data_IF_324792543718
#
_entry.id   IF_324792543718
#
_cell.length_a   1.000
_cell.length_b   1.000
_cell.length_c   1.000
_cell.angle_alpha   90.00
_cell.angle_beta   90.00
_cell.angle_gamma   90.00
#
_symmetry.space_group_name_H-M   'P 1'
#
loop_
_entity.id
_entity.type
_entity.pdbx_description
1 polymer ?
#
# COMPACT_ATOMS: atom_id res chain seq x y z
N UNK A 1 -9.07 -11.90 -4.86
CA UNK A 1 -7.25 -12.28 -3.88
C UNK A 1 -7.62 -10.67 -3.46
N UNK A 2 -6.72 -10.42 -2.01
CA UNK A 2 -6.70 -9.11 -1.46
C UNK A 2 -5.22 -9.38 -0.42
N UNK A 3 -4.35 -8.42 -0.52
CA UNK A 3 -2.99 -8.24 0.66
C UNK A 3 -2.98 -6.94 1.28
N UNK A 4 -2.92 -6.66 2.21
CA UNK A 4 -2.51 -5.69 2.87
C UNK A 4 -1.40 -4.84 2.84
N UNK A 5 -1.16 -3.40 2.54
CA UNK A 5 0.24 -2.77 2.13
C UNK A 5 0.22 -2.39 3.49
N UNK A 6 1.45 -1.70 4.14
CA UNK A 6 1.70 -0.22 5.12
C UNK A 6 2.65 0.69 4.37
N UNK A 7 1.85 1.44 4.17
CA UNK A 7 2.74 2.85 3.66
C UNK A 7 3.09 3.65 5.25
N UNK A 8 4.41 3.59 5.20
CA UNK A 8 5.46 4.22 6.48
C UNK A 8 6.12 5.26 5.83
N UNK A 9 6.10 6.19 4.53
CA UNK A 9 6.30 6.85 4.54
C UNK A 9 5.38 8.16 3.86
N UNK A 10 4.78 8.95 5.02
CA UNK A 10 3.21 9.27 5.37
C UNK A 10 3.59 11.05 4.83
N UNK A 11 4.64 11.19 4.71
CA UNK A 11 5.00 12.60 4.45
C UNK A 11 4.69 12.82 2.71
N UNK A 12 5.17 12.19 1.92
CA UNK A 12 5.16 11.73 0.50
C UNK A 12 3.83 10.72 0.30
N UNK A 13 2.96 10.60 0.91
CA UNK A 13 2.34 9.96 0.34
C UNK A 13 0.91 9.47 -0.70
N UNK A 14 0.91 10.95 -0.97
CA UNK A 14 0.53 11.08 -2.82
C UNK A 14 1.39 10.09 -3.53
N UNK A 15 2.95 10.09 -3.35
CA UNK A 15 3.71 9.42 -4.17
C UNK A 15 4.01 8.13 -4.15
N UNK A 16 4.06 7.82 -2.78
CA UNK A 16 4.21 6.34 -2.45
C UNK A 16 2.83 6.00 -2.74
N UNK A 17 1.72 5.78 -3.44
CA UNK A 17 0.26 5.34 -2.94
C UNK A 17 -0.03 5.63 -5.06
N UNK A 18 0.93 6.57 -5.66
CA UNK A 18 1.15 6.11 -7.22
C UNK A 18 2.44 5.50 -7.59
N UNK A 19 3.29 5.61 -7.19
CA UNK A 19 3.89 4.64 -7.48
C UNK A 19 3.08 3.42 -6.91
N UNK A 20 2.84 3.04 -6.09
CA UNK A 20 2.09 1.54 -5.18
C UNK A 20 1.08 1.32 -6.68
N UNK A 21 0.24 2.39 -7.11
CA UNK A 21 -0.28 2.13 -8.14
C UNK A 21 -0.40 1.48 -9.79
N UNK A 22 1.44 2.24 -9.86
CA UNK A 22 2.04 2.08 -10.92
C UNK A 22 2.52 0.66 -11.13
N UNK A 23 3.04 -0.16 -9.70
CA UNK A 23 3.34 -1.44 -9.56
C UNK A 23 2.46 -2.11 -9.59
N UNK A 24 1.44 -2.18 -8.99
CA UNK A 24 0.35 -2.53 -8.65
C UNK A 24 -0.33 -3.08 -9.93
N UNK A 25 -0.68 -2.09 -11.01
CA UNK A 25 -1.21 -2.40 -12.26
C UNK A 25 -0.41 -3.36 -13.33
N UNK A 26 0.93 -3.51 -13.14
CA UNK A 26 1.62 -3.80 -14.06
C UNK A 26 1.57 -5.33 -14.00
N UNK A 27 0.93 -5.80 -12.92
CA UNK A 27 0.82 -6.81 -12.10
C UNK A 27 -0.78 -7.87 -12.21
N UNK A 28 -1.72 -7.13 -12.20
CA UNK A 28 -2.73 -7.86 -12.39
C UNK A 28 -4.00 -6.66 -10.91
N UNK A 29 -2.80 -6.51 -10.31
CA UNK A 29 -3.39 -5.67 -8.57
C UNK A 29 -4.18 -4.17 -9.02
N UNK A 30 -4.82 -3.70 -8.38
CA UNK A 30 -5.53 -2.21 -8.01
C UNK A 30 -5.50 -2.13 -6.63
N UNK A 31 -4.88 -0.87 -5.81
CA UNK A 31 -4.53 -0.30 -4.82
C UNK A 31 -6.46 0.09 -4.46
N UNK A 32 -7.12 -0.30 -3.79
CA UNK A 32 -8.22 0.16 -3.07
C UNK A 32 -7.99 0.87 -1.84
N UNK A 33 -7.98 2.14 -1.84
CA UNK A 33 -8.18 3.67 -1.08
C UNK A 33 -9.42 3.57 -0.37
N UNK A 34 -9.19 3.27 1.17
CA UNK A 34 -10.19 3.46 1.94
C UNK A 34 -10.99 4.91 2.03
N UNK A 35 -10.34 5.83 1.71
CA UNK A 35 -10.96 7.46 1.31
C UNK A 35 -9.98 8.27 0.28
N UNK A 36 -10.41 9.46 -0.19
CA UNK A 36 -9.32 9.85 -0.99
C UNK A 36 -7.78 10.68 -0.80
N UNK A 37 -6.93 10.07 -1.55
CA UNK A 37 -5.62 10.67 -1.57
C UNK A 37 -5.88 11.88 -0.77
N UNK A 38 -6.48 12.64 -0.86
CA UNK A 38 -6.53 14.33 -0.08
C UNK A 38 -6.71 14.18 1.15
N UNK A 39 -7.52 13.68 1.48
CA UNK A 39 -8.32 13.15 2.70
C UNK A 39 -7.30 12.39 3.66
N UNK A 40 -7.04 11.26 3.24
CA UNK A 40 -5.45 10.54 3.64
C UNK A 40 -4.88 11.64 4.15
N UNK A 41 -4.30 12.12 3.38
CA UNK A 41 -3.22 13.09 3.38
C UNK A 41 -3.36 13.77 4.96
N UNK A 42 -4.51 14.43 4.41
CA UNK A 42 -4.71 15.43 5.42
C UNK A 42 -5.17 14.76 6.59
N UNK A 43 -5.41 13.50 6.95
CA UNK A 43 -5.71 12.66 8.33
C UNK A 43 -4.13 12.32 8.80
N UNK A 44 -3.11 11.75 7.93
CA UNK A 44 -2.30 11.44 8.31
C UNK A 44 -1.11 12.78 8.74
N UNK A 45 -1.55 14.10 8.28
CA UNK A 45 -0.91 15.05 8.53
C UNK A 45 -1.46 15.54 10.27
N UNK A 46 -2.61 15.57 10.25
CA UNK A 46 -3.61 15.68 11.33
C UNK A 46 -3.04 14.94 12.71
N UNK A 47 -2.96 13.43 12.30
CA UNK A 47 -2.13 12.24 13.16
C UNK A 47 -0.63 12.71 13.37
N UNK A 48 0.37 12.76 12.87
CA UNK A 48 1.19 13.55 12.79
C UNK A 48 1.82 14.74 14.02
N UNK A 49 0.76 15.38 13.83
CA UNK A 49 0.59 16.61 14.63
C UNK A 49 0.68 16.53 15.95
N UNK A 50 -0.86 15.66 16.18
CA UNK A 50 -1.28 15.38 17.45
C UNK A 50 -0.37 14.39 18.17
N UNK A 51 0.39 13.20 17.43
CA UNK A 51 0.85 12.30 18.09
C UNK A 51 2.85 12.33 17.57
N UNK A 52 2.71 12.76 17.27
CA UNK A 52 4.64 13.21 17.30
C UNK A 52 5.25 11.91 16.33
N UNK A 53 4.40 11.50 15.83
CA UNK A 53 4.78 9.96 15.78
C UNK A 53 4.07 9.83 13.82
N UNK A 54 5.00 9.14 12.94
CA UNK A 54 4.73 8.66 11.73
C UNK A 54 3.46 7.93 12.25
N UNK A 55 2.22 8.05 11.60
CA UNK A 55 1.00 7.18 11.95
C UNK A 55 1.30 6.20 10.68
N UNK A 56 1.36 5.12 10.21
CA UNK A 56 1.09 3.69 9.09
C UNK A 56 -0.09 3.88 8.85
N UNK A 57 0.06 3.71 7.85
CA UNK A 57 -0.71 3.95 7.17
C UNK A 57 -1.17 2.18 6.27
N UNK A 58 -2.07 1.60 6.42
CA UNK A 58 -2.42 0.49 5.67
C UNK A 58 -3.70 0.69 4.15
N UNK A 59 -3.29 0.22 3.19
CA UNK A 59 -3.70 0.17 1.92
C UNK A 59 -4.27 -1.41 1.61
N UNK A 60 -4.86 -1.39 0.93
CA UNK A 60 -5.56 -2.67 0.17
C UNK A 60 -5.32 -2.56 -0.82
N UNK A 61 -4.83 -4.12 -1.39
CA UNK A 61 -4.73 -4.23 -2.78
C UNK A 61 -5.65 -5.47 -2.95
N UNK A 62 -6.49 -5.24 -4.37
CA UNK A 62 -7.39 -6.19 -4.98
C UNK A 62 -6.93 -6.58 -6.23
N UNK A 63 -7.24 -8.02 -6.34
CA UNK A 63 -6.83 -8.48 -7.87
C UNK A 63 -7.72 -7.69 -9.27
N UNK A 64 -7.41 -7.10 -9.88
CA UNK A 64 -8.10 -6.25 -10.94
C UNK A 64 -8.06 -7.30 -12.42
N UNK A 65 -9.35 -7.92 -12.64
CA UNK A 65 -9.85 -8.42 -13.47
C UNK A 65 -9.43 -7.64 -15.20
N UNK A 66 -9.63 -6.15 -14.82
CA UNK A 66 -9.40 -5.40 -16.36
C UNK A 66 -7.76 -4.73 -16.02
N UNK A 67 -6.96 -5.67 -15.42
CA UNK A 67 -5.57 -4.54 -15.12
C UNK A 67 -4.96 -5.19 -16.70
N UNK A 68 -3.67 -4.09 -16.80
CA UNK A 68 -3.23 -4.66 -18.32
C UNK A 68 -2.38 -6.16 -18.12
N UNK A 69 -2.03 -6.51 -17.26
CA UNK A 69 -1.18 -7.80 -17.19
C UNK A 69 -2.82 -9.05 -17.36
N UNK A 70 -2.15 -9.74 -17.81
CA UNK A 70 -3.02 -11.08 -18.35
C UNK A 70 -2.88 -12.05 -17.70
N UNK A 71 -1.70 -12.28 -16.82
CA UNK A 71 -1.34 -13.16 -15.87
C UNK A 71 -1.80 -13.18 -14.46
N UNK A 72 -2.09 -14.36 -13.77
CA UNK A 72 -2.84 -13.87 -12.41
C UNK A 72 -2.06 -13.52 -11.74
N UNK A 73 -2.90 -12.34 -10.64
CA UNK A 73 -2.09 -11.75 -9.76
C UNK A 73 -1.02 -12.11 -8.67
N UNK A 74 0.10 -11.78 -8.81
CA UNK A 74 1.64 -12.16 -7.86
C UNK A 74 1.16 -11.73 -6.71
N UNK A 75 1.84 -12.52 -5.56
CA UNK A 75 1.91 -12.50 -4.42
C UNK A 75 2.52 -10.91 -4.18
N UNK A 76 1.30 -10.41 -2.96
CA UNK A 76 2.55 -8.44 -2.40
C UNK A 76 3.11 -8.56 -2.26
N UNK A 77 3.81 -9.47 -1.35
CA UNK A 77 5.47 -9.54 -0.94
C UNK A 77 6.39 -9.71 -2.10
N UNK A 78 5.63 -10.55 -3.75
CA UNK A 78 6.58 -11.12 -4.11
C UNK A 78 6.71 -9.50 -5.59
N UNK A 79 5.55 -8.83 -5.33
CA UNK A 79 5.35 -7.53 -5.72
C UNK A 79 6.53 -6.81 -5.35
N UNK A 80 6.58 -6.24 -3.81
CA UNK A 80 7.10 -5.28 -3.62
C UNK A 80 9.02 -5.51 -3.49
N UNK A 81 8.70 -7.14 -3.30
CA UNK A 81 10.21 -7.85 -3.72
C UNK A 81 10.62 -7.28 -4.82
N UNK A 82 9.94 -7.45 -6.07
CA UNK A 82 10.11 -7.20 -7.59
C UNK A 82 10.25 -5.67 -8.04
N UNK A 83 9.37 -4.71 -7.52
CA UNK A 83 9.26 -3.49 -7.75
C UNK A 83 9.23 -2.86 -5.95
N UNK A 84 10.19 -2.59 -6.00
CA UNK A 84 10.10 -1.84 -4.42
C UNK A 84 9.72 -0.28 -4.85
N UNK A 85 9.16 0.11 -3.30
CA UNK A 85 8.31 1.23 -3.26
C UNK A 85 8.54 1.74 -2.16
N UNK A 86 9.40 2.77 -2.22
CA UNK A 86 10.09 3.27 -1.22
C UNK A 86 8.72 3.82 -0.22
N UNK A 87 8.72 3.88 1.13
CA UNK A 87 8.18 4.19 2.22
C UNK A 87 6.88 3.40 2.40
N UNK A 88 6.79 1.98 1.41
CA UNK A 88 5.38 0.61 1.70
C UNK A 88 6.36 -0.27 1.95
N UNK A 89 5.87 -1.59 2.79
CA UNK A 89 5.93 -2.38 3.13
C UNK A 89 4.61 -3.05 2.96
N UNK A 90 5.27 -4.54 3.03
CA UNK A 90 3.76 -5.62 2.61
C UNK A 90 3.36 -5.82 4.52
N UNK A 91 2.17 -5.87 4.64
CA UNK A 91 1.59 -6.07 5.63
C UNK A 91 1.62 -7.45 5.65
N UNK A 92 2.79 -7.96 5.78
CA UNK A 92 2.97 -9.46 5.85
C UNK A 92 2.23 -10.15 7.21
N UNK A 93 1.26 -10.63 7.23
CA UNK A 93 0.82 -11.27 9.09
C UNK A 93 1.75 -12.34 9.48
N UNK A 94 3.13 -12.53 9.09
CA UNK A 94 4.42 -12.86 10.06
C UNK A 94 4.54 -12.19 11.46
N UNK A 95 3.25 -12.32 12.45
CA UNK A 95 3.91 -12.91 13.34
C UNK A 95 4.37 -12.19 14.65
N UNK A 96 3.76 -11.66 15.09
CA UNK A 96 3.35 -10.99 16.36
C UNK A 96 2.98 -12.72 17.26
N UNK A 97 2.81 -13.29 17.09
CA UNK A 97 1.43 -14.11 17.95
C UNK A 97 2.31 -15.73 16.96
N UNK A 98 3.39 -16.61 17.67
CA UNK A 98 3.23 -17.80 17.89
C UNK A 98 4.54 -17.71 18.20
N UNK A 99 4.15 -18.27 20.16
CA UNK A 99 5.10 -19.40 21.13
C UNK A 99 4.06 -20.37 20.90
#
# INVERSE_FOLDING_TARGET
>A
MTARVIVTDVADLVTVLDELDRAAARHGWRVIRPMDAAELADRARRAQGGLRMPAPLTVTLEADPAAASSSAPIDAAVLLARTPVRGAVVDAGRGLHRG
#
